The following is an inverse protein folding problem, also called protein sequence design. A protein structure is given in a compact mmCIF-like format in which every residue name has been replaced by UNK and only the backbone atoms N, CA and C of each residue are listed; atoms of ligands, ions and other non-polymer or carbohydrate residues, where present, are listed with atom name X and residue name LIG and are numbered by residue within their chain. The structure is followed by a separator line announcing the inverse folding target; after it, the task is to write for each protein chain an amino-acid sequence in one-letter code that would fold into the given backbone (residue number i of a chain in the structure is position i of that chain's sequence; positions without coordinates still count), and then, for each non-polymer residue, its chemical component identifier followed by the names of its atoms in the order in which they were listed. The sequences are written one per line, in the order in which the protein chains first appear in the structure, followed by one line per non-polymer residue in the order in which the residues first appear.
data_IF_272739968749
#
_entry.id   IF_272739968749
#
_cell.length_a   1.000
_cell.length_b   1.000
_cell.length_c   1.000
_cell.angle_alpha   90.00
_cell.angle_beta   90.00
_cell.angle_gamma   90.00
#
_symmetry.space_group_name_H-M   'P 1'
#
loop_
_entity.id
_entity.type
_entity.pdbx_description
1 polymer ?
#
# COMPACT_ATOMS: atom_id res chain seq x y z
N UNK A 1 -5.13 -16.23 15.63
CA UNK A 1 -4.62 -16.44 14.37
C UNK A 1 -5.54 -16.17 13.23
N UNK A 2 -6.95 -16.00 13.62
CA UNK A 2 -7.93 -15.57 12.25
C UNK A 2 -8.08 -13.30 12.07
N UNK A 3 -7.32 -13.14 13.19
CA UNK A 3 -7.26 -11.31 13.15
C UNK A 3 -6.20 -11.02 12.34
N UNK A 4 -5.38 -11.80 12.14
CA UNK A 4 -3.75 -11.35 11.30
C UNK A 4 -3.70 -11.20 9.67
N UNK A 5 -4.99 -12.18 9.29
CA UNK A 5 -5.46 -11.84 7.65
C UNK A 5 -5.90 -10.01 7.35
N UNK A 6 -6.02 -10.05 7.72
CA UNK A 6 -7.07 -8.50 7.63
C UNK A 6 -5.86 -7.22 7.34
N UNK A 7 -4.80 -7.71 8.05
CA UNK A 7 -3.29 -6.26 7.82
C UNK A 7 -2.88 -6.53 6.37
N UNK A 8 -2.83 -7.15 5.33
CA UNK A 8 -2.34 -7.73 4.06
C UNK A 8 -3.14 -6.86 3.02
N UNK A 9 -4.44 -7.23 2.80
CA UNK A 9 -5.50 -6.29 1.82
C UNK A 9 -5.35 -4.89 2.51
N UNK A 10 -4.61 -4.41 3.38
CA UNK A 10 -4.40 -2.80 4.05
C UNK A 10 -3.89 -2.01 2.86
N UNK A 11 -3.05 -2.94 2.52
CA UNK A 11 -1.64 -2.08 1.39
C UNK A 11 -2.79 -1.73 -0.24
N UNK A 12 -3.42 -2.75 -0.18
CA UNK A 12 -3.78 -2.79 -1.61
C UNK A 12 -5.20 -2.38 -1.31
N UNK A 13 -6.39 -2.05 -0.54
CA UNK A 13 -7.78 -2.23 -0.51
C UNK A 13 -7.76 -0.46 -0.05
N UNK A 14 -6.33 0.71 -0.17
CA UNK A 14 -6.67 1.63 -0.89
C UNK A 14 -7.24 2.48 -2.49
N UNK A 15 -6.84 1.38 -2.97
CA UNK A 15 -7.20 1.46 -4.81
C UNK A 15 -8.78 1.22 -5.50
N UNK A 16 -9.28 0.43 -4.34
CA UNK A 16 -10.65 0.16 -5.44
C UNK A 16 -11.78 1.31 -4.94
N UNK A 17 -11.28 2.55 -4.68
CA UNK A 17 -12.33 3.28 -4.20
C UNK A 17 -12.94 4.45 -5.57
N UNK A 18 -11.12 4.48 -6.58
CA UNK A 18 -11.24 5.40 -7.66
C UNK A 18 -11.72 5.06 -8.93
N UNK A 19 -12.28 3.55 -8.93
CA UNK A 19 -12.38 2.66 -10.66
C UNK A 19 -13.83 3.55 -10.45
N UNK A 20 -14.73 4.88 -10.15
CA UNK A 20 -15.65 4.97 -11.19
C UNK A 20 -15.31 5.34 -12.82
N UNK A 21 -14.60 5.16 -13.56
CA UNK A 21 -15.05 5.24 -14.80
C UNK A 21 -16.26 5.70 -14.84
N UNK A 22 -16.10 7.24 -15.42
CA UNK A 22 -17.14 7.92 -15.24
C UNK A 22 -17.25 7.66 -17.28
N UNK A 23 -18.49 6.02 -17.55
CA UNK A 23 -18.55 6.13 -19.09
C UNK A 23 -19.78 7.52 -19.57
N UNK A 24 -19.19 8.22 -18.98
CA UNK A 24 -19.99 9.19 -20.62
C UNK A 24 -18.74 9.42 -21.73
N UNK A 25 -19.04 9.24 -22.52
CA UNK A 25 -18.86 8.75 -23.94
C UNK A 25 -19.54 9.95 -24.12
N UNK A 26 -19.17 11.24 -24.13
CA UNK A 26 -18.97 11.90 -25.00
C UNK A 26 -18.12 11.78 -26.66
N UNK A 27 -18.32 11.77 -27.68
CA UNK A 27 -17.34 11.72 -28.77
C UNK A 27 -16.95 13.11 -29.08
N UNK A 28 -15.48 13.16 -28.69
CA UNK A 28 -14.80 14.05 -28.70
C UNK A 28 -13.37 13.80 -29.24
N UNK A 29 -12.68 13.69 -30.28
CA UNK A 29 -11.39 13.91 -30.90
C UNK A 29 -10.88 14.77 -30.18
N UNK A 30 -9.78 14.73 -29.00
CA UNK A 30 -8.78 14.63 -29.39
C UNK A 30 -7.65 14.13 -28.81
N UNK A 31 -6.82 13.75 -29.93
CA UNK A 31 -5.35 13.43 -29.64
C UNK A 31 -4.51 14.59 -29.03
N UNK A 32 -4.76 14.55 -27.66
CA UNK A 32 -3.53 15.21 -27.18
C UNK A 32 -2.95 13.35 -26.07
N UNK A 33 -1.37 13.66 -26.49
CA UNK A 33 -0.72 12.15 -25.96
C UNK A 33 -0.38 12.65 -24.41
N UNK A 34 -1.48 12.33 -23.22
CA UNK A 34 -1.56 12.50 -22.13
C UNK A 34 -0.92 10.85 -21.74
N UNK A 35 0.87 10.75 -21.65
CA UNK A 35 1.17 9.94 -21.03
C UNK A 35 0.20 9.53 -19.86
N UNK A 36 -0.60 8.44 -20.26
CA UNK A 36 -0.99 7.50 -19.08
C UNK A 36 -0.11 7.45 -17.73
N UNK A 37 0.01 8.00 -16.90
CA UNK A 37 1.05 8.25 -15.74
C UNK A 37 0.40 7.30 -15.17
N UNK A 38 1.04 5.91 -15.29
CA UNK A 38 1.44 5.10 -14.57
C UNK A 38 1.18 5.56 -12.88
N UNK A 39 -0.34 5.94 -12.55
CA UNK A 39 0.16 5.73 -10.82
C UNK A 39 0.61 5.35 -10.36
N UNK A 40 2.27 5.75 -9.97
CA UNK A 40 3.24 5.02 -9.14
C UNK A 40 2.55 4.69 -7.40
N UNK A 41 2.29 3.21 -7.32
CA UNK A 41 1.80 3.06 -6.56
C UNK A 41 2.53 3.29 -4.71
N UNK A 42 3.55 3.44 -5.65
CA UNK A 42 4.59 3.53 -4.77
C UNK A 42 4.63 4.65 -3.94
N UNK A 43 4.48 5.61 -4.49
CA UNK A 43 4.38 7.23 -4.47
C UNK A 43 3.12 7.94 -4.03
N UNK A 44 2.21 6.88 -4.57
CA UNK A 44 0.73 7.34 -3.55
C UNK A 44 0.98 6.98 -2.39
N UNK A 45 1.40 5.74 -1.94
CA UNK A 45 1.46 4.98 -0.39
C UNK A 45 2.45 5.83 -0.07
N UNK A 46 3.40 6.25 -0.16
CA UNK A 46 4.25 7.12 0.42
C UNK A 46 3.61 8.30 0.80
N UNK A 47 2.38 8.88 -0.13
CA UNK A 47 2.00 10.54 0.41
C UNK A 47 1.42 10.13 1.18
N UNK A 48 0.33 9.43 0.98
CA UNK A 48 -0.60 9.25 2.47
C UNK A 48 -0.12 8.65 3.49
N UNK A 49 1.34 8.41 3.77
CA UNK A 49 1.65 7.49 4.83
C UNK A 49 2.67 9.46 5.44
N UNK A 50 2.85 10.14 4.71
CA UNK A 50 3.45 11.21 4.91
C UNK A 50 2.56 12.34 5.36
N UNK A 51 1.33 12.59 4.86
CA UNK A 51 0.36 13.54 5.54
C UNK A 51 -0.62 12.87 6.99
N UNK A 52 -0.43 11.75 6.38
CA UNK A 52 -1.79 10.88 7.80
C UNK A 52 -0.46 10.61 9.51
N UNK A 53 0.76 10.73 8.65
CA UNK A 53 1.76 10.58 9.93
C UNK A 53 2.74 11.98 10.27
N UNK A 54 2.90 12.43 9.13
CA UNK A 54 3.60 14.06 9.41
C UNK A 54 4.97 13.49 9.51
N UNK A 55 5.08 12.95 8.29
CA UNK A 55 6.82 12.34 8.04
C UNK A 55 7.55 13.43 7.67
N UNK A 56 9.23 13.31 8.12
CA UNK A 56 10.03 14.30 7.96
C UNK A 56 10.66 13.73 6.81
N UNK A 57 11.51 14.20 6.44
CA UNK A 57 12.06 14.08 4.79
C UNK A 57 13.36 12.82 5.07
N UNK A 58 13.84 12.11 6.21
CA UNK A 58 14.56 11.12 6.50
C UNK A 58 13.25 10.08 6.38
N UNK A 59 12.49 10.20 7.06
CA UNK A 59 11.85 8.79 7.54
C UNK A 59 10.73 8.68 6.28
N UNK A 60 10.43 9.60 5.28
CA UNK A 60 9.72 9.50 3.97
C UNK A 60 10.51 8.60 3.33
N UNK A 61 12.06 9.09 2.93
CA UNK A 61 12.92 8.20 2.01
C UNK A 61 12.89 6.87 2.87
N UNK A 62 13.02 6.43 4.26
CA UNK A 62 12.77 5.53 4.59
C UNK A 62 11.71 4.58 4.36
N UNK A 63 10.48 4.88 4.67
CA UNK A 63 9.00 4.37 3.90
C UNK A 63 9.30 4.38 2.31
N UNK A 64 9.46 4.92 1.80
CA UNK A 64 9.79 4.85 0.44
C UNK A 64 10.01 3.84 0.34
N UNK A 65 11.24 3.57 0.68
CA UNK A 65 12.37 1.85 0.23
C UNK A 65 11.41 0.87 1.11
N UNK A 66 11.12 1.01 2.08
CA UNK A 66 10.21 0.05 2.63
C UNK A 66 8.57 -0.59 1.74
N UNK A 67 8.19 0.69 1.37
CA UNK A 67 7.05 0.59 0.49
C UNK A 67 7.29 -0.31 -0.77
N UNK A 68 8.16 0.27 -1.38
CA UNK A 68 8.69 -0.31 -2.62
C UNK A 68 9.91 -1.96 -2.55
N UNK A 69 9.76 -2.13 -1.46
CA UNK A 69 10.29 -3.52 -0.73
C UNK A 69 9.57 -4.41 -0.84
N UNK A 70 7.84 -3.85 -0.04
CA UNK A 70 7.23 -4.76 0.25
C UNK A 70 6.15 -4.93 -1.26
N UNK A 71 6.07 -4.07 -1.79
CA UNK A 71 5.20 -4.21 -3.09
C UNK A 71 6.00 -5.11 -3.81
N UNK A 72 7.42 -5.31 -4.54
CA UNK A 72 7.75 -6.00 -4.97
C UNK A 72 8.00 -7.72 -4.67
N UNK A 73 7.88 -7.76 -3.67
CA UNK A 73 7.67 -8.91 -2.58
C UNK A 73 6.43 -9.40 -2.49
N UNK A 74 5.54 -8.67 -2.62
CA UNK A 74 3.98 -9.52 -3.02
C UNK A 74 3.47 -9.56 -3.96
N UNK A 75 3.97 -8.71 -4.98
CA UNK A 75 4.15 -8.99 -6.53
C UNK A 75 5.07 -10.14 -7.06
N UNK A 76 5.80 -10.73 -6.53
CA UNK A 76 6.43 -11.90 -6.69
C UNK A 76 5.76 -13.19 -6.04
N UNK A 77 5.11 -12.59 -4.95
CA UNK A 77 4.38 -13.79 -4.37
C UNK A 77 3.45 -14.28 -5.12
N UNK A 78 2.35 -12.73 -5.32
CA UNK A 78 1.40 -13.28 -6.29
C UNK A 78 1.46 -13.62 -7.34
N UNK A 79 2.17 -13.03 -8.49
CA UNK A 79 2.99 -13.86 -9.41
C UNK A 79 3.11 -15.26 -9.15
N UNK A 80 3.81 -16.09 -8.54
CA UNK A 80 4.51 -17.52 -8.44
C UNK A 80 3.62 -18.40 -8.74
N UNK A 81 3.71 -18.89 -9.60
CA UNK A 81 3.15 -20.29 -9.72
C UNK A 81 2.96 -21.55 -8.94
N UNK A 82 4.36 -21.85 -8.19
CA UNK A 82 4.84 -22.49 -7.50
C UNK A 82 3.75 -23.06 -6.16
N UNK A 83 3.38 -21.44 -5.56
CA UNK A 83 2.57 -21.47 -4.33
C UNK A 83 1.08 -21.64 -4.43
N UNK A 84 0.33 -22.60 -3.67
CA UNK A 84 -1.15 -22.51 -3.60
C UNK A 84 -1.48 -21.28 -2.65
N UNK A 85 -2.67 -21.19 -2.97
CA UNK A 85 -3.46 -19.71 -2.52
C UNK A 85 -3.06 -19.46 -0.73
N UNK A 86 -3.27 -20.95 0.13
CA UNK A 86 -2.93 -20.89 1.65
C UNK A 86 -1.41 -20.38 1.64
N UNK A 87 -1.05 -20.84 0.81
CA UNK A 87 0.78 -20.40 0.57
C UNK A 87 0.71 -19.01 0.79
N UNK A 88 0.73 -18.59 -0.51
CA UNK A 88 0.63 -16.91 -0.71
C UNK A 88 0.00 -16.23 0.24
N UNK A 89 -1.06 -16.47 0.75
CA UNK A 89 -1.32 -15.75 1.64
C UNK A 89 -0.71 -15.46 3.08
N UNK A 90 -0.01 -17.01 3.58
CA UNK A 90 0.61 -16.94 4.63
C UNK A 90 2.15 -15.71 4.37
N UNK A 91 2.50 -16.08 3.23
CA UNK A 91 3.63 -14.99 2.76
C UNK A 91 3.39 -13.68 2.91
N UNK A 92 2.39 -13.46 2.44
CA UNK A 92 1.79 -12.12 2.19
C UNK A 92 1.61 -11.66 3.70
N UNK A 93 1.44 -12.26 4.36
CA UNK A 93 0.80 -12.04 6.06
C UNK A 93 2.11 -11.87 6.31
N UNK A 94 3.36 -12.27 6.24
CA UNK A 94 4.83 -12.41 6.92
C UNK A 94 5.13 -10.90 6.28
N UNK A 95 5.32 -10.80 4.75
CA UNK A 95 5.74 -9.75 3.81
C UNK A 95 4.93 -8.32 4.79
N UNK A 96 3.90 -8.29 4.90
CA UNK A 96 2.87 -6.88 5.93
C UNK A 96 3.21 -6.94 7.45
N UNK A 97 3.75 -8.34 8.25
CA UNK A 97 4.22 -7.97 9.86
C UNK A 97 5.25 -7.48 9.56
N UNK A 98 6.44 -7.84 8.80
CA UNK A 98 7.80 -7.31 8.71
C UNK A 98 7.65 -5.63 8.33
N UNK A 99 6.94 -5.33 7.42
CA UNK A 99 6.63 -4.02 7.08
C UNK A 99 6.30 -3.44 8.19
N UNK A 100 5.38 -3.53 8.64
CA UNK A 100 4.92 -3.16 9.99
C UNK A 100 5.82 -2.96 10.80
N UNK A 101 6.68 -3.96 11.45
CA UNK A 101 7.46 -3.97 12.48
C UNK A 101 8.85 -2.94 12.01
N UNK A 102 9.20 -2.73 10.45
CA UNK A 102 10.35 -1.87 10.43
C UNK A 102 9.79 -0.44 10.46
N UNK A 103 8.30 -0.16 9.79
CA UNK A 103 8.15 1.25 10.09
C UNK A 103 7.77 1.42 11.24
N UNK A 104 7.13 1.19 12.22
CA UNK A 104 7.27 1.24 13.89
C UNK A 104 8.36 1.56 14.52
N UNK A 105 9.71 1.08 13.87
CA UNK A 105 10.99 1.46 13.85
C UNK A 105 11.65 2.81 14.27
N UNK A 106 10.53 3.13 13.08
CA UNK A 106 11.28 4.70 12.37
C UNK A 106 10.41 5.95 13.18
N UNK A 107 9.58 5.73 13.67
CA UNK A 107 8.38 6.42 14.41
C UNK A 107 8.58 7.22 15.46
N UNK A 108 8.24 8.24 15.73
CA UNK A 108 8.28 9.15 17.22
C UNK A 108 6.35 8.62 18.32
N UNK A 109 6.91 8.59 18.94
CA UNK A 109 6.02 8.31 19.66
C UNK A 109 3.98 8.75 19.55
N UNK A 110 4.34 10.07 18.94
CA UNK A 110 3.15 10.44 18.78
C UNK A 110 2.69 9.62 17.07
N UNK A 111 3.80 9.69 16.14
CA UNK A 111 3.34 8.84 14.69
C UNK A 111 3.12 7.47 15.12
N UNK A 112 3.61 6.63 15.76
CA UNK A 112 3.42 5.30 16.58
C UNK A 112 1.46 4.96 16.49
N UNK A 113 1.51 6.08 17.51
CA UNK A 113 -0.19 6.10 17.55
C UNK A 113 -0.98 6.62 16.79
N UNK A 114 -0.72 7.48 16.22
CA UNK A 114 -1.65 7.56 14.08
C UNK A 114 -1.59 6.64 13.69
N UNK A 115 -0.39 5.90 13.63
CA UNK A 115 0.02 5.16 12.52
C UNK A 115 -1.10 3.11 13.55
N UNK A 116 -1.05 2.94 14.37
CA UNK A 116 -2.14 2.24 15.29
C UNK A 116 -3.24 2.56 14.98
N UNK A 117 -4.09 3.83 15.11
CA UNK A 117 -5.42 4.14 14.93
C UNK A 117 -5.20 4.23 13.36
N UNK A 118 -4.50 4.20 12.55
CA UNK A 118 -4.60 4.27 10.88
C UNK A 118 -4.82 2.36 10.43
N UNK A 119 -4.40 1.72 11.34
CA UNK A 119 -4.17 0.00 10.62
C UNK A 119 -5.50 -0.41 11.93
N UNK A 120 -5.92 0.11 13.18
CA UNK A 120 -7.03 -0.22 13.15
C UNK A 120 -8.90 0.16 12.64
N UNK A 121 -8.64 1.42 12.08
CA UNK A 121 -9.88 1.89 11.48
C UNK A 121 -10.17 0.97 10.28
N UNK A 122 -8.90 0.59 9.26
CA UNK A 122 -9.06 -0.38 7.79
C UNK A 122 -9.11 -1.74 8.72
N UNK A 123 -9.27 -2.52 10.01
CA UNK A 123 -10.25 -3.51 10.72
C UNK A 123 -11.20 -3.55 10.61
N UNK A 124 -12.23 -2.59 10.52
CA UNK A 124 -13.44 -2.52 10.58
C UNK A 124 -14.36 -1.91 9.35
#
# INVERSE_FOLDING_TARGET
MKKIFFLILIGFSIFSANAQVDRRIGAGQYQNGKQNKKVDLVETSVETLKKELTLDGFQEAIVRNLVKENQEKSKEVIEATSYTDPEKRALLTEIGEKFNTEIKKILSNEQLEKYEKLISKKKK
#
